data_IF_492401574739
#
_entry.id   IF_492401574739
#
_cell.length_a   1.000
_cell.length_b   1.000
_cell.length_c   1.000
_cell.angle_alpha   90.00
_cell.angle_beta   90.00
_cell.angle_gamma   90.00
#
_symmetry.space_group_name_H-M   'P 1'
#
loop_
_entity.id
_entity.type
_entity.pdbx_description
1 polymer ?
#
# COMPACT_ATOMS: atom_id res chain seq x y z
N UNK A 1 16.82 5.31 6.27
CA UNK A 1 16.84 5.48 7.80
C UNK A 1 15.38 5.83 8.29
N UNK A 2 14.50 4.65 8.99
CA UNK A 2 13.45 4.97 9.13
C UNK A 2 13.50 5.80 10.43
N UNK A 3 12.78 6.74 10.58
CA UNK A 3 12.38 7.39 12.17
C UNK A 3 11.90 7.05 13.00
N UNK A 4 12.79 6.19 14.24
CA UNK A 4 11.77 6.29 15.57
C UNK A 4 11.55 7.00 15.77
N UNK A 5 10.15 6.83 15.64
CA UNK A 5 9.05 7.54 16.60
C UNK A 5 8.90 7.43 18.12
N UNK A 6 9.83 8.25 18.84
CA UNK A 6 9.43 7.91 20.32
C UNK A 6 7.90 7.95 20.38
N UNK A 7 7.38 6.76 20.89
CA UNK A 7 5.99 6.56 21.32
C UNK A 7 5.39 6.49 22.59
N UNK A 8 6.59 7.77 23.23
CA UNK A 8 6.28 8.17 25.03
C UNK A 8 5.19 8.80 24.88
N UNK A 9 4.48 9.48 24.32
CA UNK A 9 4.14 10.96 24.35
C UNK A 9 2.66 10.74 22.77
N UNK A 10 2.21 9.19 22.91
CA UNK A 10 0.81 8.96 22.13
C UNK A 10 -0.27 9.63 22.93
N UNK A 11 -0.80 10.72 22.38
CA UNK A 11 -1.96 11.32 22.69
C UNK A 11 -3.10 10.43 21.85
N UNK A 12 -4.33 10.61 22.20
CA UNK A 12 -5.62 10.58 21.58
C UNK A 12 -5.31 11.46 20.24
N UNK A 13 -4.96 12.65 20.35
CA UNK A 13 -4.53 13.62 19.10
C UNK A 13 -3.85 13.48 18.31
N UNK A 14 -2.68 12.97 18.74
CA UNK A 14 -1.50 11.98 17.55
C UNK A 14 -2.07 10.97 16.81
N UNK A 15 -2.67 10.02 17.59
CA UNK A 15 -3.13 8.55 16.84
C UNK A 15 -4.29 9.50 15.90
N UNK A 16 -5.02 10.35 16.10
CA UNK A 16 -6.12 10.66 15.09
C UNK A 16 -5.75 11.47 13.48
N UNK A 17 -4.33 12.08 13.81
CA UNK A 17 -3.58 12.56 13.23
C UNK A 17 -2.91 10.91 11.97
N UNK A 18 -2.66 10.67 12.84
CA UNK A 18 -1.88 9.57 12.22
C UNK A 18 -2.54 8.84 11.48
N UNK A 19 -3.84 8.31 11.72
CA UNK A 19 -5.07 7.74 10.94
C UNK A 19 -5.33 8.72 10.06
N UNK A 20 -5.47 9.55 10.10
CA UNK A 20 -5.87 10.43 8.96
C UNK A 20 -4.83 10.18 7.86
N UNK A 21 -3.23 10.43 8.21
CA UNK A 21 -2.21 10.77 7.53
C UNK A 21 -2.15 9.00 6.93
N UNK A 22 -2.35 8.12 7.37
CA UNK A 22 -2.25 6.52 6.98
C UNK A 22 -3.63 6.89 5.82
N UNK A 23 -4.67 7.11 5.83
CA UNK A 23 -5.90 7.24 5.28
C UNK A 23 -5.05 7.77 4.01
N UNK A 24 -4.89 9.03 4.07
CA UNK A 24 -4.57 9.93 3.07
C UNK A 24 -3.38 8.72 2.14
N UNK A 25 -2.46 8.66 2.99
CA UNK A 25 -1.66 7.28 1.85
C UNK A 25 -2.02 6.39 1.71
N UNK A 26 -2.61 5.36 2.22
CA UNK A 26 -3.42 4.24 1.69
C UNK A 26 -4.62 4.77 0.69
N UNK A 27 -4.97 5.90 0.26
CA UNK A 27 -5.83 6.02 -0.90
C UNK A 27 -5.52 6.59 -1.90
N UNK A 28 -3.78 6.93 -1.71
CA UNK A 28 -2.97 7.89 -2.79
C UNK A 28 -2.60 7.09 -3.90
N UNK A 29 -3.28 6.72 -5.15
CA UNK A 29 -2.55 6.34 -6.21
C UNK A 29 -0.79 6.33 -6.03
N UNK A 30 -0.46 7.51 -5.74
CA UNK A 30 1.29 7.56 -5.89
C UNK A 30 2.49 6.05 -5.13
N UNK A 31 1.27 6.12 -4.05
CA UNK A 31 2.50 4.78 -3.28
C UNK A 31 1.90 3.77 -3.89
N UNK A 32 0.95 3.48 -4.29
CA UNK A 32 0.84 2.09 -4.92
C UNK A 32 1.87 2.06 -6.16
N UNK A 33 2.24 2.70 -7.20
CA UNK A 33 3.44 2.81 -7.95
C UNK A 33 4.28 3.33 -7.81
N UNK A 34 4.68 4.36 -6.78
CA UNK A 34 6.28 4.04 -6.30
C UNK A 34 7.21 3.11 -5.23
N UNK A 35 6.46 1.98 -5.09
CA UNK A 35 6.94 0.93 -4.09
C UNK A 35 7.75 1.67 -3.12
N UNK A 36 7.20 2.79 -2.82
CA UNK A 36 8.05 3.57 -1.57
C UNK A 36 8.09 2.64 -0.01
N UNK A 37 6.96 2.31 0.40
CA UNK A 37 6.64 1.02 1.09
C UNK A 37 5.70 0.02 0.86
N UNK A 38 6.19 -1.78 1.08
CA UNK A 38 5.41 -2.17 1.04
C UNK A 38 4.09 -2.55 1.52
N UNK A 39 3.30 -3.23 1.37
CA UNK A 39 1.89 -3.39 2.53
C UNK A 39 2.08 -3.95 3.80
N UNK A 40 3.17 -4.63 3.78
CA UNK A 40 3.67 -5.34 4.88
C UNK A 40 4.10 -4.33 5.74
N UNK A 41 4.63 -3.46 5.15
CA UNK A 41 4.89 -2.27 6.19
C UNK A 41 3.87 -0.94 6.99
N UNK A 42 2.90 -0.83 6.18
CA UNK A 42 1.77 -0.32 6.59
C UNK A 42 0.67 -1.20 7.59
N UNK A 43 0.59 -2.56 6.79
CA UNK A 43 0.23 -3.01 7.92
C UNK A 43 0.75 -3.40 9.47
N UNK A 44 2.14 -3.42 9.40
CA UNK A 44 2.19 -3.62 10.79
C UNK A 44 2.80 -1.96 11.30
N UNK A 45 2.15 -0.98 10.75
CA UNK A 45 2.50 0.58 11.16
C UNK A 45 0.65 0.08 12.17
N UNK A 46 -0.31 0.28 11.26
CA UNK A 46 -1.57 0.12 11.39
C UNK A 46 -1.62 -1.02 12.97
N UNK A 47 -1.28 -1.95 13.22
CA UNK A 47 -1.05 -2.96 14.09
C UNK A 47 -1.06 -2.19 15.31
N UNK A 48 0.60 -1.67 15.10
CA UNK A 48 1.41 -1.10 16.32
C UNK A 48 0.45 0.19 16.69
N UNK A 49 0.18 0.38 15.86
CA UNK A 49 -1.53 1.98 16.62
C UNK A 49 -2.12 1.16 17.14
N UNK A 50 -2.60 -0.09 16.52
CA UNK A 50 -3.84 -0.59 17.70
C UNK A 50 -3.59 -0.93 19.10
N UNK A 51 -2.21 -1.17 19.15
CA UNK A 51 -1.81 -1.41 20.59
C UNK A 51 -1.11 -0.54 21.39
N UNK A 52 -1.15 0.75 20.88
CA UNK A 52 -1.13 1.93 22.15
C UNK A 52 -2.23 1.95 22.99
N UNK A 53 -1.59 1.66 24.41
CA UNK A 53 -2.64 2.60 25.37
C UNK A 53 -3.68 3.42 25.11
N UNK A 54 -3.22 4.45 24.31
CA UNK A 54 -4.28 5.87 23.91
C UNK A 54 -5.18 5.44 22.93
N UNK A 55 -5.42 4.63 22.62
CA UNK A 55 -6.51 4.80 21.81
C UNK A 55 -7.85 4.63 21.83
N UNK A 56 -8.88 5.40 21.50
CA UNK A 56 -10.24 4.99 21.83
C UNK A 56 -11.11 4.11 21.28
N UNK A 57 -11.88 3.38 21.54
CA UNK A 57 -12.96 2.51 21.01
C UNK A 57 -12.86 2.79 19.28
N UNK A 58 -13.64 4.21 19.00
CA UNK A 58 -14.15 4.46 17.96
C UNK A 58 -12.51 4.64 17.04
N UNK A 59 -11.66 4.67 17.73
CA UNK A 59 -10.29 5.11 16.74
C UNK A 59 -10.17 3.80 16.52
N UNK A 60 -10.36 2.13 16.87
CA UNK A 60 -9.86 1.44 17.39
C UNK A 60 -10.80 0.64 15.81
N UNK A 61 -12.13 1.15 15.65
CA UNK A 61 -12.78 0.71 14.46
C UNK A 61 -12.33 1.49 13.35
N UNK A 62 -12.19 2.65 13.43
CA UNK A 62 -11.16 3.31 11.83
C UNK A 62 -10.23 2.18 11.59
N UNK A 63 -9.09 2.48 12.45
CA UNK A 63 -7.93 1.04 12.30
C UNK A 63 -7.95 0.17 11.47
N UNK A 64 -8.98 -0.87 11.92
CA UNK A 64 -9.58 -2.14 11.71
C UNK A 64 -9.95 -1.48 9.99
N UNK A 65 -10.54 -0.91 10.08
CA UNK A 65 -11.13 -0.26 8.65
C UNK A 65 -10.33 -0.04 7.73
N UNK A 66 -9.49 0.83 8.15
CA UNK A 66 -7.92 0.86 7.68
C UNK A 66 -7.75 -0.24 6.71
N UNK A 67 -7.05 -1.25 7.85
CA UNK A 67 -6.46 -1.80 7.89
C UNK A 67 -7.22 -3.26 6.64
N UNK A 68 -8.63 -3.40 6.70
CA UNK A 68 -9.47 -3.73 5.49
C UNK A 68 -9.32 -3.25 4.43
N UNK A 69 -9.34 -1.80 4.34
CA UNK A 69 -9.01 -0.99 3.33
C UNK A 69 -7.48 -1.39 2.12
N UNK A 70 -6.45 -0.95 3.27
CA UNK A 70 -4.78 -2.06 2.54
C UNK A 70 -4.82 -3.26 2.17
N UNK A 71 -5.47 -3.92 2.98
CA UNK A 71 -5.46 -5.68 2.25
C UNK A 71 -6.86 -5.79 0.78
N UNK A 72 -7.35 -4.88 0.65
CA UNK A 72 -8.48 -4.91 -0.81
C UNK A 72 -7.75 -4.35 -1.76
N UNK A 73 -6.56 -3.03 -1.29
CA UNK A 73 -5.74 -2.60 -2.41
C UNK A 73 -5.02 -3.68 -2.62
N UNK A 74 -3.94 -4.37 -1.97
CA UNK A 74 -3.16 -4.90 -1.87
C UNK A 74 -3.56 -6.23 -2.97
N UNK A 75 -4.72 -7.26 -2.72
CA UNK A 75 -5.24 -8.09 -3.47
C UNK A 75 -5.24 -7.41 -4.76
N UNK A 76 -5.94 -6.04 -5.00
CA UNK A 76 -6.02 -5.85 -6.22
C UNK A 76 -4.61 -5.08 -7.05
N UNK A 77 -3.12 -4.76 -5.87
CA UNK A 77 -2.56 -4.42 -6.94
C UNK A 77 -1.66 -6.11 -7.23
N UNK A 78 -1.94 -7.26 -6.64
CA UNK A 78 -1.42 -8.45 -6.96
C UNK A 78 -2.23 -9.24 -8.24
N UNK A 79 -3.63 -8.92 -7.98
CA UNK A 79 -4.41 -9.30 -8.96
C UNK A 79 -3.96 -8.50 -10.36
N UNK A 80 -3.43 -6.82 -10.56
CA UNK A 80 -3.09 -6.23 -11.90
C UNK A 80 -1.54 -6.60 -11.85
N UNK A 81 -0.99 -6.94 -11.08
CA UNK A 81 0.31 -7.43 -11.46
C UNK A 81 0.34 -8.90 -12.38
N UNK A 82 -0.49 -9.75 -11.99
CA UNK A 82 -1.02 -10.69 -12.79
C UNK A 82 -1.24 -10.54 -14.45
N UNK A 83 -2.21 -9.34 -14.81
CA UNK A 83 -2.55 -8.92 -15.31
C UNK A 83 -1.81 -8.38 -15.99
N UNK A 84 -0.36 -7.98 -15.69
CA UNK A 84 0.59 -7.12 -16.53
C UNK A 84 1.66 -8.06 -17.22
N UNK A 85 1.39 -9.69 -16.90
CA UNK A 85 2.59 -10.34 -17.38
C UNK A 85 1.89 -11.15 -18.61
N UNK A 86 0.54 -10.47 -19.18
CA UNK A 86 -0.10 -11.19 -20.61
C UNK A 86 0.10 -10.60 -21.56
N UNK A 87 1.11 -9.61 -22.06
CA UNK A 87 1.74 -9.04 -23.13
C UNK A 87 2.68 -9.69 -23.73
N UNK A 88 3.60 -10.64 -22.97
CA UNK A 88 4.86 -10.99 -23.52
C UNK A 88 4.58 -12.54 -24.44
N UNK A 89 3.88 -12.92 -24.50
CA UNK A 89 4.10 -14.06 -25.62
C UNK A 89 3.49 -14.20 -27.35
N UNK A 90 4.24 -13.54 -28.21
CA UNK A 90 4.13 -13.83 -29.63
C UNK A 90 3.14 -14.12 -30.18
N UNK A 91 3.48 -13.19 -31.58
CA UNK A 91 2.83 -13.37 -32.69
C UNK A 91 2.97 -12.22 -33.97
N UNK A 92 4.15 -11.71 -34.52
CA UNK A 92 4.12 -11.35 -35.81
C UNK A 92 4.82 -12.01 -36.51
N UNK A 93 4.42 -12.83 -37.78
CA UNK A 93 5.51 -13.26 -38.02
C UNK A 93 4.87 -12.48 -39.48
N UNK A 94 5.93 -11.37 -39.18
CA UNK A 94 6.21 -10.35 -40.76
C UNK A 94 7.47 -11.13 -41.42
N UNK A 95 6.53 -11.93 -42.73
CA UNK A 95 7.78 -12.35 -43.65
C UNK A 95 7.78 -11.68 -44.44
N UNK A 96 9.09 -11.05 -44.91
CA UNK A 96 9.00 -10.42 -46.11
C UNK A 96 10.67 -10.26 -46.63
N UNK A 97 11.14 -11.13 -47.27
CA UNK A 97 12.74 -10.93 -47.81
C UNK A 97 13.20 -10.25 -48.98
N UNK A 98 14.20 -10.58 -49.54
CA UNK A 98 14.85 -9.79 -50.54
C UNK A 98 15.10 -8.19 -50.15
N UNK A 99 16.22 -8.01 -50.56
CA UNK A 99 17.74 -8.24 -51.30
C UNK A 99 18.85 -7.37 -50.90
N UNK A 100 20.36 -8.50 -50.82
CA UNK A 100 21.28 -8.03 -50.76
C UNK A 100 22.37 -7.91 -51.79
N UNK A 101 22.80 -6.67 -51.95
CA UNK A 101 24.13 -5.81 -52.53
C UNK A 101 24.15 -4.88 -53.45
#
# INVERSE_FOLDING_TARGET
MAQRRDFTYITAHFIEQEIHHLARMIRSRHWHRSAAWPVSYWRGRIEKLRKAPAVAQDQQAELLSLLGELERIAAQLDSSSKYGEISQIGARPAGGGICKA
#
